data_IF_307210750117
#
_entry.id   IF_307210750117
#
_cell.length_a   1.000
_cell.length_b   1.000
_cell.length_c   1.000
_cell.angle_alpha   90.00
_cell.angle_beta   90.00
_cell.angle_gamma   90.00
#
_symmetry.space_group_name_H-M   'P 1'
#
loop_
_entity.id
_entity.type
_entity.pdbx_description
1 polymer ?
#
# COMPACT_ATOMS: atom_id res chain seq x y z
N UNK A 1 -11.37 -1.01 -0.90
CA UNK A 1 -9.78 -0.46 -1.78
C UNK A 1 -10.28 -1.93 -2.73
N UNK A 2 -9.99 -1.43 -4.11
CA UNK A 2 -9.84 -2.00 -5.48
C UNK A 2 -8.20 -2.82 -5.37
N UNK A 3 -7.98 -4.07 -5.54
CA UNK A 3 -6.62 -4.20 -5.43
C UNK A 3 -6.92 -5.29 -6.97
N UNK A 4 -6.07 -4.71 -7.93
CA UNK A 4 -6.03 -5.20 -9.40
C UNK A 4 -4.61 -5.65 -10.06
N UNK A 5 -4.53 -7.15 -9.96
CA UNK A 5 -3.15 -7.35 -10.69
C UNK A 5 -2.99 -7.63 -12.20
N UNK A 6 -2.36 -6.53 -12.92
CA UNK A 6 -2.24 -7.06 -14.21
C UNK A 6 -1.06 -6.61 -15.03
N UNK A 7 -0.78 -7.65 -15.85
CA UNK A 7 0.61 -7.56 -16.11
C UNK A 7 0.97 -6.73 -17.05
N UNK A 8 2.10 -5.90 -16.89
CA UNK A 8 2.03 -4.46 -17.70
C UNK A 8 3.29 -4.83 -18.70
N UNK A 9 3.16 -4.57 -20.24
CA UNK A 9 3.86 -5.07 -20.84
C UNK A 9 5.00 -3.62 -21.42
N UNK A 10 5.21 -2.77 -20.17
CA UNK A 10 5.59 -1.51 -19.90
C UNK A 10 7.16 -1.21 -20.35
N UNK A 11 7.53 -2.63 -19.10
CA UNK A 11 8.64 -2.57 -18.90
C UNK A 11 9.00 -3.91 -19.05
N UNK A 12 9.85 -4.27 -19.65
CA UNK A 12 10.29 -6.17 -19.78
C UNK A 12 11.29 -6.35 -18.44
N UNK A 13 11.78 -5.80 -17.71
CA UNK A 13 12.26 -6.49 -16.20
C UNK A 13 11.70 -6.36 -15.33
N UNK A 14 9.98 -5.63 -15.60
CA UNK A 14 8.85 -6.10 -14.38
C UNK A 14 7.73 -6.43 -15.01
N UNK A 15 7.37 -7.04 -15.75
CA UNK A 15 6.20 -7.03 -16.13
C UNK A 15 4.85 -7.60 -15.68
N UNK A 16 5.16 -7.52 -14.31
CA UNK A 16 3.89 -7.49 -13.63
C UNK A 16 3.43 -5.92 -12.57
N UNK A 17 2.56 -5.85 -12.20
CA UNK A 17 1.76 -4.63 -11.88
C UNK A 17 0.64 -4.71 -10.64
N UNK A 18 0.81 -4.43 -9.40
CA UNK A 18 -0.34 -4.25 -8.71
C UNK A 18 -0.66 -2.81 -8.57
N UNK A 19 -1.83 -2.51 -9.04
CA UNK A 19 -2.56 -1.50 -9.08
C UNK A 19 -3.60 -1.74 -7.23
N UNK A 20 -3.10 -1.17 -6.41
CA UNK A 20 -3.66 -0.46 -5.28
C UNK A 20 -4.33 0.54 -5.35
N UNK A 21 -5.58 0.89 -5.59
CA UNK A 21 -6.69 2.10 -5.87
C UNK A 21 -6.07 3.49 -6.48
N UNK A 22 -4.82 4.43 -6.48
CA UNK A 22 -3.88 5.22 -6.72
C UNK A 22 -2.39 4.62 -7.00
N UNK A 23 -2.04 3.96 -6.15
CA UNK A 23 -0.78 3.48 -6.12
C UNK A 23 -0.51 2.38 -6.90
N UNK A 24 0.50 1.99 -8.18
CA UNK A 24 1.02 1.06 -8.78
C UNK A 24 2.28 0.90 -8.48
N UNK A 25 2.37 -0.41 -7.82
CA UNK A 25 3.61 -1.27 -7.67
C UNK A 25 4.26 -2.39 -8.86
N UNK A 26 5.38 -2.37 -9.05
CA UNK A 26 5.72 -2.82 -10.10
C UNK A 26 6.50 -3.91 -9.37
N UNK A 27 6.45 -5.16 -10.14
CA UNK A 27 6.90 -6.41 -10.03
C UNK A 27 8.23 -7.15 -11.06
N UNK A 28 8.96 -7.78 -10.71
CA UNK A 28 9.81 -8.54 -11.61
C UNK A 28 8.95 -9.84 -11.89
N UNK A 29 8.31 -10.45 -10.69
CA UNK A 29 7.84 -11.82 -11.22
C UNK A 29 6.21 -11.80 -10.41
N UNK A 30 5.20 -12.88 -10.90
CA UNK A 30 4.21 -13.21 -11.01
C UNK A 30 3.86 -13.43 -9.22
N UNK A 31 5.13 -14.82 -8.50
CA UNK A 31 5.14 -14.94 -7.67
C UNK A 31 5.20 -13.74 -6.43
N UNK A 32 6.20 -13.00 -6.69
CA UNK A 32 6.61 -11.34 -5.55
C UNK A 32 5.39 -10.55 -6.04
N UNK A 33 4.69 -10.76 -6.95
CA UNK A 33 3.25 -9.95 -6.80
C UNK A 33 1.77 -10.31 -6.34
N UNK A 34 1.70 -11.52 -6.24
CA UNK A 34 0.73 -12.35 -5.27
C UNK A 34 1.46 -12.27 -3.88
N UNK A 35 2.06 -12.47 -3.86
CA UNK A 35 2.51 -12.64 -2.27
C UNK A 35 2.43 -11.60 -1.86
N UNK A 36 2.64 -10.36 -2.41
CA UNK A 36 2.73 -8.92 -1.85
C UNK A 36 0.75 -8.79 -1.54
N UNK A 37 0.19 -8.97 -2.72
CA UNK A 37 -1.56 -9.03 -3.04
C UNK A 37 -2.00 -9.40 -1.11
N UNK A 38 -1.27 -10.98 -1.54
CA UNK A 38 -1.81 -11.97 -0.41
C UNK A 38 -1.35 -11.43 1.39
N UNK A 39 -0.22 -10.65 0.92
CA UNK A 39 0.19 -10.15 2.52
C UNK A 39 -0.77 -8.94 2.56
N UNK A 40 -1.19 -8.06 1.72
CA UNK A 40 -1.87 -7.13 1.98
C UNK A 40 -3.63 -7.08 2.15
N UNK A 41 -4.15 -8.12 1.53
CA UNK A 41 -5.57 -8.49 1.70
C UNK A 41 -5.44 -9.42 3.37
N UNK A 42 -4.07 -9.89 3.62
CA UNK A 42 -4.27 -10.51 5.08
C UNK A 42 -4.19 -9.09 6.02
N UNK A 43 -2.96 -8.23 5.81
CA UNK A 43 -3.39 -7.01 6.24
C UNK A 43 -4.59 -6.30 6.58
N UNK A 44 -5.05 -5.98 5.38
CA UNK A 44 -6.78 -5.53 5.75
C UNK A 44 -7.82 -6.30 6.13
N UNK A 45 -7.78 -7.57 6.26
CA UNK A 45 -8.72 -8.52 6.69
C UNK A 45 -8.22 -8.69 8.01
N UNK A 46 -7.20 -8.37 8.49
CA UNK A 46 -7.26 -8.42 10.36
C UNK A 46 -7.82 -7.59 10.74
N UNK A 47 -8.52 -8.29 12.14
CA UNK A 47 -9.35 -7.59 13.08
C UNK A 47 -8.66 -6.54 13.64
N UNK A 48 -7.77 -6.12 13.19
CA UNK A 48 -7.14 -4.72 14.21
C UNK A 48 -8.17 -3.35 13.31
N UNK A 49 -8.17 -2.85 14.00
CA UNK A 49 -8.95 -1.50 13.61
C UNK A 49 -7.96 -0.80 13.26
N UNK A 50 -8.31 -0.27 12.26
CA UNK A 50 -7.61 1.09 11.64
C UNK A 50 -7.74 2.19 12.87
N UNK A 51 -6.85 2.33 14.14
CA UNK A 51 -7.12 3.04 14.82
C UNK A 51 -5.78 4.13 14.10
N UNK A 52 -6.82 5.20 13.51
CA UNK A 52 -6.67 6.59 12.85
C UNK A 52 -5.39 7.01 14.22
N UNK A 53 -4.19 7.30 13.46
CA UNK A 53 -3.08 7.91 14.50
C UNK A 53 -3.55 9.31 14.98
N UNK A 54 -3.85 9.27 15.92
CA UNK A 54 -4.06 10.91 16.48
C UNK A 54 -2.62 11.23 16.09
N UNK A 55 -2.54 11.92 14.93
CA UNK A 55 -1.74 13.27 14.63
C UNK A 55 -2.33 13.99 15.34
N UNK A 56 -2.15 14.42 16.50
CA UNK A 56 -2.02 15.66 17.08
C UNK A 56 -1.01 16.16 16.37
N UNK A 57 -1.71 16.73 15.45
CA UNK A 57 -0.35 17.80 14.70
C UNK A 57 -0.57 19.44 15.83
N UNK A 58 1.01 19.14 15.63
CA UNK A 58 0.89 20.47 16.86
C UNK A 58 0.79 20.01 18.45
N UNK A 59 1.60 20.14 18.91
CA UNK A 59 1.77 20.41 20.38
C UNK A 59 1.88 22.23 20.11
N UNK A 60 0.87 23.09 20.89
CA UNK A 60 1.38 24.08 21.47
C UNK A 60 2.50 24.33 21.20
N UNK A 61 2.52 25.83 20.58
CA UNK A 61 3.83 26.78 20.45
C UNK A 61 3.70 28.36 20.40
N UNK A 62 2.88 28.74 21.19
CA UNK A 62 3.39 30.25 21.49
C UNK A 62 2.76 30.62 23.31
N UNK A 63 3.34 29.90 24.40
CA UNK A 63 3.37 30.71 25.65
C UNK A 63 4.61 30.06 26.41
N UNK A 64 5.35 31.22 25.83
CA UNK A 64 7.04 31.53 26.99
C UNK A 64 7.55 32.88 26.40
N UNK A 65 7.09 34.00 26.84
CA UNK A 65 7.76 34.79 27.95
C UNK A 65 9.11 35.40 27.16
#
# INVERSE_FOLDING_TARGET
MKIVVSTSNRHPNCPWQVQLDQHVVSFRSEAEARAFVAVLETRLKAPHPLMQPAWTGGVESASRH
#
